data_IF_600224489676
#
_entry.id   IF_600224489676
#
_cell.length_a   1.000
_cell.length_b   1.000
_cell.length_c   1.000
_cell.angle_alpha   90.00
_cell.angle_beta   90.00
_cell.angle_gamma   90.00
#
_symmetry.space_group_name_H-M   'P 1'
#
loop_
_entity.id
_entity.type
_entity.pdbx_description
1 polymer ?
#
# COMPACT_ATOMS: atom_id res chain seq x y z
N UNK A 1 -83.84 -0.95 -22.22
CA UNK A 1 -82.94 -1.05 -22.91
C UNK A 1 -81.52 -0.32 -22.68
N UNK A 2 -80.71 -0.65 -21.95
CA UNK A 2 -79.64 0.06 -21.48
C UNK A 2 -78.46 -0.28 -22.21
N UNK A 3 -77.80 0.68 -22.92
CA UNK A 3 -76.29 0.35 -23.66
C UNK A 3 -75.67 1.08 -22.25
N UNK A 4 -74.84 0.03 -21.78
CA UNK A 4 -73.39 0.19 -20.76
C UNK A 4 -72.52 0.60 -22.01
N UNK A 5 -72.21 1.58 -22.12
CA UNK A 5 -70.65 2.48 -22.51
C UNK A 5 -69.16 1.52 -21.81
N UNK A 6 -68.67 0.79 -21.97
CA UNK A 6 -67.22 0.14 -21.83
C UNK A 6 -66.20 1.37 -22.38
N UNK A 7 -66.05 2.02 -21.11
CA UNK A 7 -64.52 2.95 -21.31
C UNK A 7 -63.48 1.89 -21.54
N UNK A 8 -62.10 2.38 -22.02
CA UNK A 8 -60.90 1.63 -22.53
C UNK A 8 -59.95 2.64 -22.06
N UNK A 9 -59.28 2.22 -20.84
CA UNK A 9 -58.21 2.90 -20.17
C UNK A 9 -57.21 2.55 -20.44
N UNK A 10 -56.41 3.62 -21.63
CA UNK A 10 -55.39 3.49 -22.07
C UNK A 10 -53.93 3.21 -20.92
N UNK A 11 -53.21 2.59 -20.35
CA UNK A 11 -52.20 3.07 -19.39
C UNK A 11 -51.35 3.03 -20.52
N UNK A 12 -50.25 4.39 -20.60
CA UNK A 12 -49.30 4.32 -20.84
C UNK A 12 -48.06 4.40 -20.36
N UNK A 13 -47.64 2.91 -20.20
CA UNK A 13 -46.22 2.94 -19.41
C UNK A 13 -45.41 3.94 -19.91
N UNK A 14 -44.65 4.71 -19.21
CA UNK A 14 -43.19 5.61 -19.22
C UNK A 14 -42.60 4.58 -18.71
N UNK A 15 -41.88 3.67 -19.54
CA UNK A 15 -40.15 3.19 -19.27
C UNK A 15 -39.21 4.32 -18.88
N UNK A 16 -38.57 4.45 -17.96
CA UNK A 16 -37.60 4.99 -17.29
C UNK A 16 -36.44 4.21 -17.76
N UNK A 17 -36.08 4.41 -19.23
CA UNK A 17 -34.75 3.74 -19.33
C UNK A 17 -33.34 4.76 -18.43
N UNK A 18 -33.47 4.02 -17.36
CA UNK A 18 -32.30 4.56 -16.47
C UNK A 18 -30.82 3.88 -17.66
N UNK A 19 -30.20 5.25 -17.81
CA UNK A 19 -29.44 5.12 -18.23
C UNK A 19 -28.30 4.29 -17.34
N UNK A 20 -27.96 3.38 -17.07
CA UNK A 20 -26.83 2.60 -16.87
C UNK A 20 -25.77 2.73 -17.23
N UNK A 21 -25.39 4.17 -16.57
CA UNK A 21 -24.25 5.17 -17.39
C UNK A 21 -23.09 3.90 -17.11
N UNK A 22 -22.36 3.25 -18.04
CA UNK A 22 -21.09 2.86 -18.26
C UNK A 22 -20.16 3.35 -17.42
N UNK A 23 -19.53 2.67 -16.32
CA UNK A 23 -18.80 3.34 -15.18
C UNK A 23 -17.41 2.99 -16.54
N UNK A 24 -17.21 4.49 -17.13
CA UNK A 24 -16.01 4.55 -17.63
C UNK A 24 -14.79 4.26 -17.37
N UNK A 25 -14.06 3.41 -17.71
CA UNK A 25 -12.49 2.43 -17.51
C UNK A 25 -12.19 4.02 -17.13
N UNK A 26 -11.46 3.65 -15.87
CA UNK A 26 -10.47 4.49 -15.05
C UNK A 26 -9.13 4.66 -16.23
N UNK A 27 -8.58 6.02 -17.01
CA UNK A 27 -7.56 5.90 -17.46
C UNK A 27 -6.97 6.47 -16.60
N UNK A 28 -6.14 5.71 -15.53
CA UNK A 28 -5.38 5.52 -14.67
C UNK A 28 -3.84 6.71 -15.16
N UNK A 29 -3.86 7.46 -14.30
CA UNK A 29 -2.89 9.27 -14.81
C UNK A 29 -2.02 9.17 -13.96
N UNK A 30 -2.43 8.29 -12.62
CA UNK A 30 -1.75 8.55 -11.26
C UNK A 30 -2.40 8.10 -10.20
N UNK A 31 -1.32 8.53 -8.73
CA UNK A 31 -1.47 7.90 -7.40
C UNK A 31 -1.43 8.94 -6.48
N UNK A 32 -2.46 9.10 -5.63
CA UNK A 32 -1.89 9.70 -4.10
C UNK A 32 -0.49 9.25 -3.13
N UNK A 33 0.55 9.57 -2.97
CA UNK A 33 1.88 8.70 -2.41
C UNK A 33 1.52 9.52 -1.08
N UNK A 34 0.93 10.94 -0.63
CA UNK A 34 1.06 11.11 0.66
C UNK A 34 -0.56 12.09 0.67
N UNK A 35 -1.25 12.22 2.35
CA UNK A 35 -1.93 12.84 2.84
C UNK A 35 -1.03 13.57 3.88
N UNK A 36 -1.87 14.59 4.17
CA UNK A 36 -1.50 15.52 5.43
C UNK A 36 -2.70 16.22 5.69
N UNK A 37 -3.00 15.94 7.01
CA UNK A 37 -4.31 16.46 7.92
C UNK A 37 -5.49 15.57 7.48
N UNK A 38 -6.47 15.32 7.47
CA UNK A 38 -7.70 14.70 7.66
C UNK A 38 -7.93 14.10 6.36
N UNK A 39 -8.24 12.85 5.92
CA UNK A 39 -8.39 12.26 4.59
C UNK A 39 -9.98 13.19 4.00
N UNK A 40 -11.26 13.05 5.28
CA UNK A 40 -12.04 13.56 4.86
C UNK A 40 -11.83 15.52 4.29
N UNK A 41 -10.73 15.83 4.19
CA UNK A 41 -10.64 17.12 4.01
C UNK A 41 -10.19 17.02 2.47
N UNK A 42 -9.74 15.94 2.08
CA UNK A 42 -9.64 15.31 0.33
C UNK A 42 -10.51 15.07 -0.38
N UNK A 43 -10.77 15.72 -1.56
CA UNK A 43 -12.22 15.01 -2.26
C UNK A 43 -11.55 15.01 -3.79
N UNK A 44 -11.69 14.05 -4.14
CA UNK A 44 -11.37 13.48 -5.54
C UNK A 44 -13.00 13.76 -5.95
N UNK A 45 -13.18 14.32 -7.33
CA UNK A 45 -14.43 14.51 -7.96
C UNK A 45 -14.11 14.07 -9.62
N UNK A 46 -14.64 12.51 -9.73
CA UNK A 46 -14.21 11.74 -10.58
C UNK A 46 -15.48 11.69 -11.51
N UNK A 47 -15.78 12.50 -12.50
CA UNK A 47 -16.76 12.87 -13.79
C UNK A 47 -17.57 13.45 -12.90
N UNK A 48 -17.32 13.82 -11.75
CA UNK A 48 -18.22 15.10 -11.24
C UNK A 48 -18.71 14.62 -9.69
N UNK A 49 -18.80 13.42 -9.62
CA UNK A 49 -19.69 12.58 -8.29
C UNK A 49 -18.11 12.29 -7.36
N UNK A 50 -18.07 12.66 -6.52
CA UNK A 50 -16.78 12.32 -4.77
C UNK A 50 -16.58 11.44 -4.90
N UNK A 51 -14.75 10.55 -5.26
CA UNK A 51 -14.66 9.31 -4.51
C UNK A 51 -14.44 9.34 -3.00
N UNK A 52 -15.19 8.17 -2.48
CA UNK A 52 -15.32 8.08 -1.19
C UNK A 52 -13.93 7.65 -0.58
N UNK A 53 -13.17 8.40 0.32
CA UNK A 53 -12.37 8.52 0.98
C UNK A 53 -10.56 8.49 0.18
N UNK A 54 -10.23 9.55 -0.46
CA UNK A 54 -9.01 9.18 -0.45
C UNK A 54 -8.04 8.42 0.53
N UNK A 55 -6.91 8.11 -0.16
CA UNK A 55 -5.73 7.34 0.74
C UNK A 55 -4.12 7.33 -0.57
N UNK A 56 -3.50 6.82 0.20
CA UNK A 56 -2.43 6.95 -0.63
C UNK A 56 -2.34 5.50 -1.43
N UNK A 57 -1.78 5.58 -2.05
CA UNK A 57 -1.76 4.62 -3.60
C UNK A 57 -3.25 4.77 -3.65
N UNK A 58 -4.28 5.45 -4.17
CA UNK A 58 -5.69 6.03 -4.60
C UNK A 58 -5.32 6.50 -6.28
N UNK A 59 -5.76 5.43 -7.08
CA UNK A 59 -5.21 5.87 -8.18
C UNK A 59 -6.49 7.21 -8.73
N UNK A 60 -5.80 8.14 -9.60
CA UNK A 60 -6.45 9.45 -9.73
C UNK A 60 -6.21 8.74 -11.79
N UNK A 61 -7.55 9.24 -12.28
CA UNK A 61 -7.68 8.63 -13.41
C UNK A 61 -7.82 10.41 -14.31
N UNK A 62 -7.80 10.09 -15.59
CA UNK A 62 -7.77 11.37 -16.33
C UNK A 62 -8.75 12.23 -15.96
N UNK A 63 -8.81 13.52 -15.67
CA UNK A 63 -10.35 14.30 -15.82
C UNK A 63 -10.77 14.13 -14.28
N UNK A 64 -10.17 13.51 -13.52
CA UNK A 64 -10.17 14.04 -12.18
C UNK A 64 -9.65 14.73 -11.58
N UNK A 65 -10.73 15.57 -10.42
CA UNK A 65 -10.22 16.63 -9.85
C UNK A 65 -10.28 16.67 -8.22
N UNK A 66 -8.91 17.05 -7.89
CA UNK A 66 -8.59 16.67 -6.46
C UNK A 66 -8.51 18.28 -5.61
N UNK A 67 -10.05 18.15 -4.82
CA UNK A 67 -9.81 19.84 -3.88
C UNK A 67 -9.32 19.31 -2.32
N UNK A 68 -8.74 20.04 -1.85
CA UNK A 68 -7.84 20.13 -0.51
C UNK A 68 -8.93 21.44 0.27
N UNK A 69 -9.26 21.20 1.30
CA UNK A 69 -9.69 21.73 2.20
C UNK A 69 -9.38 22.11 3.82
N UNK A 70 -9.51 23.00 4.55
CA UNK A 70 -9.37 22.76 5.90
C UNK A 70 -7.47 22.44 6.38
N UNK A 71 -6.71 22.87 5.57
CA UNK A 71 -5.13 23.12 5.76
C UNK A 71 -5.00 21.39 5.26
N UNK A 72 -5.46 20.48 5.16
CA UNK A 72 -4.61 19.58 4.45
C UNK A 72 -3.99 19.55 3.38
N UNK A 73 -3.45 18.66 3.40
CA UNK A 73 -2.69 18.60 1.80
C UNK A 73 -2.23 17.11 1.16
N UNK A 74 -2.67 17.49 0.01
CA UNK A 74 -2.09 15.97 -1.01
C UNK A 74 -0.91 16.00 -1.79
N UNK A 75 -0.14 14.54 -1.54
CA UNK A 75 1.03 14.77 -2.42
C UNK A 75 0.79 13.57 -3.70
N UNK A 76 0.61 13.98 -5.38
CA UNK A 76 0.33 13.55 -6.05
C UNK A 76 1.43 12.85 -7.08
N UNK A 77 1.58 11.60 -7.58
CA UNK A 77 2.52 11.43 -8.39
C UNK A 77 1.42 11.19 -9.66
N UNK A 78 1.86 12.10 -10.33
CA UNK A 78 1.62 11.80 -11.88
C UNK A 78 2.13 11.80 -13.00
N UNK A 79 1.86 10.46 -13.89
CA UNK A 79 2.69 10.20 -15.10
C UNK A 79 2.86 11.21 -16.26
N UNK A 80 4.46 11.84 -16.11
CA UNK A 80 4.73 12.22 -16.77
C UNK A 80 4.95 13.97 -16.55
N UNK A 81 4.26 14.08 -15.80
CA UNK A 81 4.52 15.52 -15.17
C UNK A 81 4.79 15.34 -13.57
N UNK A 82 5.29 13.85 -13.14
CA UNK A 82 6.35 13.94 -11.49
C UNK A 82 5.39 14.24 -10.72
N UNK A 83 5.66 14.78 -9.39
CA UNK A 83 5.08 14.83 -8.02
C UNK A 83 4.53 16.42 -7.99
N UNK A 84 3.05 16.03 -7.79
CA UNK A 84 2.71 17.55 -7.40
C UNK A 84 2.32 17.75 -6.17
N UNK A 85 1.88 18.53 -5.47
CA UNK A 85 1.35 18.90 -4.07
C UNK A 85 0.50 19.88 -4.38
N UNK A 86 -1.15 19.39 -3.77
CA UNK A 86 -2.25 20.52 -3.48
C UNK A 86 -2.71 20.56 -2.10
N UNK A 87 -2.72 21.68 -1.98
CA UNK A 87 -2.67 22.38 -0.37
C UNK A 87 -3.71 23.55 -0.27
N UNK A 88 -4.08 23.74 1.14
CA UNK A 88 -4.97 24.94 1.44
C UNK A 88 -6.24 24.68 0.68
N UNK A 89 -6.70 26.00 0.02
CA UNK A 89 -7.91 26.02 -0.89
C UNK A 89 -7.79 25.45 -2.22
N UNK A 90 -7.08 24.98 -2.36
CA UNK A 90 -6.75 24.62 -4.11
C UNK A 90 -7.21 23.69 -4.94
N UNK A 91 -7.33 23.73 -6.02
CA UNK A 91 -7.61 22.35 -7.02
C UNK A 91 -7.08 22.44 -7.79
N UNK A 92 -6.78 20.88 -7.97
CA UNK A 92 -5.82 20.52 -9.24
C UNK A 92 -6.44 19.27 -9.70
N UNK A 93 -6.93 19.30 -11.66
CA UNK A 93 -7.60 18.88 -12.22
C UNK A 93 -6.40 17.70 -12.91
N UNK A 94 -6.68 16.10 -13.19
CA UNK A 94 -5.50 15.40 -13.98
C UNK A 94 -5.62 15.83 -15.11
N UNK A 95 -4.57 16.05 -15.83
CA UNK A 95 -4.40 16.20 -17.27
C UNK A 95 -5.18 15.10 -18.28
N UNK A 96 -5.73 15.40 -19.20
CA UNK A 96 -6.39 14.41 -20.06
C UNK A 96 -5.11 14.61 -21.15
N UNK A 97 -5.05 12.84 -21.79
CA UNK A 97 -4.11 12.37 -22.53
C UNK A 97 -4.88 11.83 -23.69
N UNK A 98 -3.87 12.73 -24.44
CA UNK A 98 -5.14 11.45 -25.64
C UNK A 98 -4.24 10.85 -26.58
N UNK A 99 -4.21 9.58 -26.46
CA UNK A 99 -4.37 8.45 -26.74
C UNK A 99 -4.47 7.21 -26.93
N UNK A 100 -3.90 6.05 -26.75
CA UNK A 100 -4.20 4.65 -26.98
C UNK A 100 -3.64 4.46 -24.82
N UNK A 101 -4.20 3.62 -24.21
CA UNK A 101 -3.45 3.23 -22.77
C UNK A 101 -1.96 3.07 -23.24
N UNK A 102 -1.63 4.33 -21.82
CA UNK A 102 -0.21 3.73 -21.82
C UNK A 102 0.43 2.60 -21.03
N UNK A 103 1.31 2.21 -21.19
CA UNK A 103 2.06 1.23 -20.36
C UNK A 103 1.83 1.58 -18.40
N UNK A 104 2.22 2.87 -18.48
CA UNK A 104 1.53 3.18 -16.94
C UNK A 104 0.23 3.70 -16.62
N UNK A 105 -0.99 3.62 -17.61
CA UNK A 105 -2.10 3.38 -17.37
C UNK A 105 -2.50 1.95 -16.78
N UNK A 106 -2.17 0.99 -17.74
CA UNK A 106 -2.66 -0.40 -17.74
C UNK A 106 -1.88 -0.25 -16.03
N UNK A 107 -0.39 0.08 -15.96
CA UNK A 107 0.30 -0.38 -14.83
C UNK A 107 -0.95 0.33 -13.24
N UNK A 108 -1.36 1.66 -13.01
CA UNK A 108 -2.46 2.03 -12.58
C UNK A 108 -3.39 1.74 -12.06
N UNK A 109 -4.06 0.53 -13.64
CA UNK A 109 -4.93 0.16 -13.47
C UNK A 109 -4.95 -1.11 -12.36
N UNK A 110 -3.95 -1.99 -12.54
CA UNK A 110 -3.30 -3.36 -11.93
C UNK A 110 -3.16 -2.99 -10.19
N UNK A 111 -2.71 -1.44 -9.87
CA UNK A 111 -2.93 -0.87 -8.72
C UNK A 111 -4.45 -0.67 -8.46
N UNK A 112 -5.38 -0.21 -9.11
CA UNK A 112 -6.56 -0.39 -8.48
C UNK A 112 -7.39 -1.21 -8.19
N UNK A 113 -7.17 -2.28 -8.81
CA UNK A 113 -7.83 -3.45 -9.44
C UNK A 113 -7.31 -4.78 -8.23
N UNK A 114 -6.20 -4.52 -8.17
CA UNK A 114 -5.94 -5.54 -7.48
C UNK A 114 -5.66 -5.12 -5.95
N UNK A 115 -5.25 -3.84 -6.03
CA UNK A 115 -4.38 -3.45 -4.07
C UNK A 115 -5.81 -2.47 -3.65
N UNK A 116 -6.59 -1.38 -4.08
CA UNK A 116 -7.37 -1.03 -3.78
C UNK A 116 -8.36 -1.51 -3.01
N UNK A 117 -9.05 -2.67 -3.33
CA UNK A 117 -9.82 -3.34 -2.88
C UNK A 117 -9.73 -3.66 -1.73
N UNK A 118 -8.71 -4.01 -1.68
CA UNK A 118 -7.96 -4.51 -0.29
C UNK A 118 -8.01 -3.09 1.10
N UNK A 119 -7.23 -1.95 0.63
CA UNK A 119 -7.00 -0.74 0.93
C UNK A 119 -8.53 -0.29 1.55
N UNK A 120 -9.51 -0.68 1.23
CA UNK A 120 -10.96 -0.27 1.05
C UNK A 120 -11.47 -0.74 2.47
N UNK A 121 -11.39 -1.93 2.64
CA UNK A 121 -11.25 -3.24 3.24
C UNK A 121 -11.19 -2.85 4.70
N UNK A 122 -9.86 -2.61 4.68
CA UNK A 122 -9.07 -2.35 6.15
C UNK A 122 -9.86 -1.18 6.74
N UNK A 123 -10.58 -1.62 7.26
CA UNK A 123 -10.76 0.28 8.80
C UNK A 123 -9.69 0.45 9.14
N UNK A 124 -9.78 1.79 8.77
CA UNK A 124 -8.57 2.79 8.73
C UNK A 124 -9.03 3.51 10.34
N UNK A 125 -10.28 2.98 11.32
CA UNK A 125 -9.56 2.87 12.44
C UNK A 125 -8.56 1.85 12.54
N UNK A 126 -7.21 2.30 12.43
CA UNK A 126 -6.04 2.02 13.35
C UNK A 126 -6.65 1.85 14.72
N UNK A 127 -7.31 0.80 15.19
CA UNK A 127 -7.59 0.24 16.28
C UNK A 127 -5.78 0.42 17.06
N UNK A 128 -5.41 1.73 17.14
CA UNK A 128 -4.70 1.93 18.02
C UNK A 128 -5.12 0.62 19.20
N UNK A 129 -4.54 -0.45 19.17
CA UNK A 129 -4.88 -1.62 19.95
C UNK A 129 -4.60 -0.84 21.62
N UNK A 130 -5.78 -0.17 21.81
CA UNK A 130 -5.89 -0.31 22.96
C UNK A 130 -5.24 -0.43 24.29
N UNK A 131 -4.22 -0.02 25.32
CA UNK A 131 -3.98 -0.62 26.16
C UNK A 131 -4.74 -2.18 26.18
N UNK A 132 -4.69 -3.41 25.59
CA UNK A 132 -4.96 -4.41 25.50
C UNK A 132 -3.74 -4.91 27.00
N UNK A 133 -3.53 -6.06 27.10
CA UNK A 133 -2.69 -6.93 27.70
C UNK A 133 -1.67 -6.20 27.24
N UNK A 134 -0.67 -6.29 27.37
CA UNK A 134 0.56 -5.62 26.56
C UNK A 134 0.92 -6.65 25.18
N UNK A 135 0.59 -6.52 24.23
CA UNK A 135 1.29 -6.66 23.28
C UNK A 135 2.82 -7.09 23.33
N UNK A 136 2.69 -8.42 23.23
CA UNK A 136 3.88 -8.65 23.52
C UNK A 136 5.34 -8.09 22.45
N UNK A 137 6.56 -7.85 23.07
CA UNK A 137 7.34 -8.08 21.71
C UNK A 137 7.28 -8.60 20.82
N UNK A 138 7.47 -7.94 19.33
CA UNK A 138 7.21 -8.47 18.20
C UNK A 138 7.96 -8.09 17.07
N UNK A 139 8.30 -9.07 16.18
CA UNK A 139 8.75 -8.95 14.87
C UNK A 139 7.58 -8.41 13.58
N UNK A 140 7.01 -7.86 13.44
CA UNK A 140 5.60 -7.36 12.51
C UNK A 140 5.45 -8.48 11.44
N UNK A 141 6.62 -8.30 10.20
CA UNK A 141 6.14 -9.32 9.02
C UNK A 141 7.02 -10.87 9.44
N UNK A 142 7.68 -11.11 10.36
CA UNK A 142 8.25 -12.25 10.85
C UNK A 142 7.43 -13.32 11.54
N UNK A 143 5.88 -13.39 11.70
CA UNK A 143 5.14 -13.88 12.42
C UNK A 143 5.28 -15.30 12.48
N UNK A 144 4.28 -16.43 13.06
CA UNK A 144 4.71 -17.90 12.80
C UNK A 144 4.57 -18.09 11.30
N UNK A 145 4.95 -17.30 10.52
CA UNK A 145 5.40 -18.05 8.70
C UNK A 145 6.66 -18.52 8.50
N UNK A 146 7.04 -18.95 7.40
CA UNK A 146 8.30 -19.26 7.12
C UNK A 146 8.99 -18.02 5.96
N UNK A 147 9.39 -16.79 6.45
CA UNK A 147 9.92 -16.14 5.68
C UNK A 147 11.09 -16.59 4.81
N UNK A 148 10.65 -15.74 3.60
CA UNK A 148 12.15 -15.90 2.16
C UNK A 148 12.21 -14.70 2.58
N UNK A 149 14.23 -14.22 2.21
CA UNK A 149 14.64 -13.30 1.57
C UNK A 149 15.52 -13.56 0.50
N UNK A 150 15.88 -12.86 -0.40
CA UNK A 150 16.81 -13.01 -1.87
C UNK A 150 17.90 -12.88 -1.26
N UNK A 151 18.90 -13.73 -1.61
CA UNK A 151 20.24 -13.57 -1.31
C UNK A 151 21.25 -12.58 -2.25
N UNK A 152 22.23 -12.35 -1.39
CA UNK A 152 23.40 -10.77 -1.94
C UNK A 152 23.43 -9.96 -1.01
N UNK A 153 23.81 -8.88 -1.50
CA UNK A 153 24.30 -7.38 -1.10
C UNK A 153 23.18 -6.97 -0.27
N UNK A 154 23.04 -6.25 0.49
CA UNK A 154 21.49 -5.57 1.11
C UNK A 154 21.53 -4.89 2.53
N UNK A 155 20.85 -3.68 2.69
CA UNK A 155 20.60 -3.31 4.19
C UNK A 155 19.46 -3.98 4.51
N UNK A 156 18.96 -4.06 5.30
CA UNK A 156 18.10 -5.24 6.08
C UNK A 156 17.25 -4.28 7.12
N UNK A 157 16.05 -3.96 6.33
CA UNK A 157 15.29 -3.08 7.58
C UNK A 157 14.17 -4.37 8.29
N UNK A 158 14.62 -4.03 9.86
CA UNK A 158 13.75 -4.77 11.05
C UNK A 158 12.53 -4.04 11.65
N UNK A 159 11.34 -4.42 11.67
CA UNK A 159 10.37 -3.94 12.06
C UNK A 159 10.12 -3.84 13.40
N UNK A 160 9.58 -3.02 14.27
CA UNK A 160 9.45 -4.41 15.97
C UNK A 160 7.75 -3.52 16.10
N UNK A 161 7.26 -4.11 16.99
CA UNK A 161 6.55 -3.64 17.15
C UNK A 161 5.97 -3.79 19.10
N UNK A 162 5.70 -3.14 19.54
CA UNK A 162 5.43 -3.53 20.91
C UNK A 162 6.95 -3.18 21.45
N UNK A 163 7.05 -3.65 22.61
CA UNK A 163 8.07 -3.57 23.56
C UNK A 163 8.83 -2.13 24.03
N UNK A 164 9.93 -1.96 25.03
CA UNK A 164 10.38 -0.77 25.63
C UNK A 164 11.33 -0.68 24.79
N UNK A 165 11.31 0.61 24.27
CA UNK A 165 12.96 1.17 23.28
C UNK A 165 14.14 1.25 24.18
N UNK A 166 15.00 1.10 23.97
CA UNK A 166 15.83 0.71 23.06
C UNK A 166 16.35 -0.63 22.58
N UNK A 167 15.91 -0.94 21.65
CA UNK A 167 16.00 -2.08 20.78
C UNK A 167 17.28 -2.19 20.46
N UNK A 168 17.45 -4.01 20.31
CA UNK A 168 18.56 -4.33 20.11
C UNK A 168 18.22 -5.53 18.85
N UNK A 169 19.14 -5.09 17.56
CA UNK A 169 18.55 -6.31 16.73
C UNK A 169 19.72 -7.15 15.89
N UNK A 170 19.96 -8.11 15.96
CA UNK A 170 21.01 -9.36 15.58
C UNK A 170 19.96 -10.06 14.52
N UNK A 171 21.40 -10.01 13.27
CA UNK A 171 21.32 -11.52 12.33
C UNK A 171 22.38 -12.75 12.44
N UNK A 172 22.02 -13.98 12.93
CA UNK A 172 22.57 -14.77 12.98
C UNK A 172 22.53 -15.92 11.41
N UNK A 173 23.71 -16.01 11.14
CA UNK A 173 23.70 -17.04 9.97
C UNK A 173 24.02 -18.40 10.15
N UNK A 174 23.91 -19.19 9.25
CA UNK A 174 23.66 -20.88 9.41
C UNK A 174 24.89 -21.24 10.02
N UNK A 175 26.07 -20.86 10.52
CA UNK A 175 27.00 -21.35 11.33
C UNK A 175 26.80 -21.37 12.56
N UNK A 176 25.83 -20.22 13.14
CA UNK A 176 25.50 -19.82 14.48
C UNK A 176 26.16 -18.70 14.97
N UNK A 177 27.18 -17.47 13.92
CA UNK A 177 27.76 -16.25 14.64
C UNK A 177 26.80 -15.46 14.20
N UNK A 178 26.92 -14.31 15.13
CA UNK A 178 26.34 -12.96 14.40
C UNK A 178 27.14 -12.18 13.49
N UNK A 179 26.14 -12.58 12.13
CA UNK A 179 26.75 -11.28 11.15
C UNK A 179 26.80 -9.74 10.93
N UNK A 180 25.42 -9.39 11.84
CA UNK A 180 25.45 -8.30 11.57
C UNK A 180 24.35 -7.81 13.25
N UNK A 181 24.94 -6.35 13.32
CA UNK A 181 23.93 -5.92 14.41
C UNK A 181 23.39 -4.42 14.60
N UNK A 182 22.07 -4.15 15.03
CA UNK A 182 22.14 -2.42 14.98
C UNK A 182 21.31 -2.43 15.94
N UNK A 183 21.32 -0.96 16.99
CA UNK A 183 20.38 -0.69 17.92
C UNK A 183 19.46 0.59 18.04
N UNK A 184 18.86 0.89 18.41
CA UNK A 184 17.97 2.35 18.67
C UNK A 184 17.32 2.61 19.56
N UNK A 185 16.41 3.51 19.41
CA UNK A 185 15.60 4.30 19.98
C UNK A 185 13.84 4.07 19.47
N UNK A 186 14.03 3.88 17.84
CA UNK A 186 13.17 3.56 17.09
C UNK A 186 12.88 2.32 16.92
N UNK A 187 11.32 1.39 16.77
CA UNK A 187 11.09 0.87 16.15
C UNK A 187 11.63 -0.47 14.99
N UNK A 188 12.16 1.04 14.10
CA UNK A 188 12.94 0.44 13.02
C UNK A 188 14.26 0.90 12.77
N UNK A 189 15.19 -1.07 12.90
CA UNK A 189 16.36 -0.90 12.87
C UNK A 189 16.54 -1.54 11.97
N UNK A 190 17.35 -0.82 11.11
CA UNK A 190 18.32 -1.15 9.74
C UNK A 190 20.04 -1.84 10.41
N UNK A 191 20.11 -3.09 9.55
CA UNK A 191 21.57 -3.47 9.71
C UNK A 191 21.85 -3.57 8.38
N UNK A 192 23.07 -3.26 8.14
CA UNK A 192 23.57 -2.17 6.45
C UNK A 192 24.69 -3.39 6.64
N UNK A 193 25.06 -3.44 5.00
CA UNK A 193 26.26 -3.57 4.94
C UNK A 193 26.28 -5.33 4.46
N UNK A 194 25.08 -5.91 4.67
CA UNK A 194 24.55 -7.67 4.54
C UNK A 194 24.91 -7.83 3.71
N UNK A 195 25.77 -9.04 3.17
CA UNK A 195 26.10 -9.98 2.20
C UNK A 195 25.20 -11.74 2.62
N UNK A 196 24.10 -11.82 2.18
CA UNK A 196 23.26 -13.04 2.40
C UNK A 196 24.11 -14.28 1.63
N UNK A 197 24.37 -14.58 2.14
CA UNK A 197 24.55 -16.11 0.98
C UNK A 197 23.02 -17.24 1.89
N UNK A 198 22.70 -18.39 0.57
CA UNK A 198 21.78 -18.97 0.67
C UNK A 198 21.72 -19.80 1.60
N UNK A 199 20.71 -19.74 2.65
CA UNK A 199 20.64 -20.74 4.22
C UNK A 199 19.48 -20.05 4.89
N UNK A 200 19.71 -20.89 5.97
CA UNK A 200 18.72 -20.74 7.15
C UNK A 200 19.45 -19.79 8.38
N UNK A 201 18.66 -18.63 8.72
CA UNK A 201 19.23 -17.23 9.10
C UNK A 201 18.29 -17.02 10.90
N UNK A 202 18.71 -16.50 11.62
CA UNK A 202 18.08 -16.31 12.58
C UNK A 202 17.89 -14.59 13.02
N UNK A 203 16.60 -14.22 12.84
CA UNK A 203 16.88 -12.60 13.63
C UNK A 203 16.23 -12.84 14.80
N UNK A 204 17.06 -12.24 15.52
CA UNK A 204 17.08 -11.90 16.82
C UNK A 204 16.81 -10.56 17.57
N UNK A 205 15.77 -9.78 18.38
CA UNK A 205 15.27 -8.46 18.50
C UNK A 205 15.46 -8.90 19.90
N UNK A 206 15.97 -7.87 21.02
CA UNK A 206 15.54 -7.48 22.70
C UNK A 206 15.05 -6.02 23.27
N UNK A 207 14.54 -5.98 23.81
CA UNK A 207 13.88 -4.31 23.95
C UNK A 207 14.75 -4.00 25.50
N UNK A 208 14.75 -3.13 26.04
CA UNK A 208 15.06 -2.29 27.31
C UNK A 208 14.53 -2.93 28.08
N UNK A 209 14.02 -3.76 28.32
CA UNK A 209 13.36 -4.58 29.35
C UNK A 209 13.91 -6.12 29.62
N UNK A 210 14.98 -6.26 28.63
CA UNK A 210 15.48 -7.88 28.54
C UNK A 210 14.14 -8.71 28.34
N UNK A 211 13.17 -8.55 27.23
CA UNK A 211 12.15 -9.01 26.35
C UNK A 211 13.22 -9.25 25.17
N UNK A 212 13.10 -10.43 24.52
CA UNK A 212 13.55 -10.71 23.49
C UNK A 212 12.38 -11.69 22.09
N UNK A 213 12.74 -11.45 21.23
CA UNK A 213 11.68 -11.99 20.22
C UNK A 213 13.01 -13.02 19.15
N UNK A 214 12.48 -13.73 18.69
CA UNK A 214 13.43 -14.46 17.29
C UNK A 214 12.52 -14.98 16.13
N UNK A 215 13.06 -14.85 15.49
CA UNK A 215 12.18 -15.59 13.83
C UNK A 215 13.24 -15.93 13.44
N UNK A 216 12.80 -17.10 12.40
CA UNK A 216 13.60 -17.48 11.02
C UNK A 216 13.34 -17.22 10.05
N UNK A 217 14.34 -17.19 9.21
CA UNK A 217 14.01 -16.82 7.62
C UNK A 217 15.28 -17.26 7.01
N UNK A 218 14.59 -17.74 6.02
CA UNK A 218 14.98 -18.29 4.64
C UNK A 218 15.55 -18.05 3.57
N UNK A 219 16.90 -17.58 3.82
CA UNK A 219 17.91 -16.65 2.31
C UNK A 219 17.87 -17.74 0.93
N UNK A 220 17.22 -17.11 0.07
CA UNK A 220 17.56 -18.16 -1.40
C UNK A 220 18.01 -17.54 -2.31
N UNK A 221 18.49 -17.67 -3.27
CA UNK A 221 19.36 -17.71 -4.45
C UNK A 221 18.06 -16.78 -5.40
N UNK A 222 17.12 -17.76 -5.48
CA UNK A 222 15.65 -17.43 -6.36
C UNK A 222 15.49 -15.91 -5.79
N UNK A 223 14.47 -15.22 -6.76
CA UNK A 223 14.42 -13.80 -6.80
C UNK A 223 12.95 -14.09 -6.52
N UNK A 224 11.82 -12.94 -5.88
CA UNK A 224 10.65 -13.21 -5.49
C UNK A 224 9.39 -13.09 -6.83
N UNK A 225 8.51 -13.74 -6.70
CA UNK A 225 8.02 -13.80 -8.02
C UNK A 225 6.86 -12.40 -8.16
N UNK A 226 7.77 -11.73 -8.14
CA UNK A 226 7.25 -10.18 -8.28
C UNK A 226 6.40 -9.90 -10.14
N UNK A 227 5.56 -9.13 -9.75
CA UNK A 227 4.61 -8.70 -10.92
C UNK A 227 5.47 -7.59 -11.91
N UNK A 228 5.25 -8.29 -12.81
CA UNK A 228 5.44 -7.16 -13.96
C UNK A 228 4.93 -6.10 -14.18
N UNK A 229 3.30 -6.65 -13.79
CA UNK A 229 2.05 -5.56 -14.18
C UNK A 229 2.71 -4.46 -14.15
N UNK A 230 3.42 -3.82 -12.71
CA UNK A 230 3.73 -2.33 -12.13
C UNK A 230 5.03 -1.88 -13.00
N UNK A 231 5.53 -2.05 -13.82
CA UNK A 231 6.67 -1.87 -14.79
C UNK A 231 6.58 -1.11 -15.43
N UNK A 232 5.48 -0.12 -15.48
CA UNK A 232 4.84 1.13 -16.48
C UNK A 232 5.12 2.07 -15.49
N UNK A 233 4.78 2.07 -14.39
CA UNK A 233 4.58 3.10 -13.45
C UNK A 233 6.07 3.68 -13.59
N UNK A 234 6.34 5.41 -13.53
CA UNK A 234 7.11 6.16 -13.75
C UNK A 234 8.04 6.42 -12.87
N UNK A 235 7.40 6.80 -11.53
CA UNK A 235 7.64 6.85 -10.16
C UNK A 235 8.51 5.15 -9.40
N UNK A 236 9.53 5.56 -9.24
CA UNK A 236 10.16 4.21 -8.65
C UNK A 236 9.64 3.54 -7.46
N UNK A 237 9.44 4.38 -6.39
CA UNK A 237 9.07 4.30 -5.09
C UNK A 237 7.93 3.98 -5.07
N UNK A 238 6.83 4.70 -6.14
CA UNK A 238 5.65 3.96 -6.06
C UNK A 238 5.60 2.60 -6.83
N UNK A 239 6.07 2.44 -7.95
CA UNK A 239 6.44 1.02 -8.30
C UNK A 239 6.88 0.32 -7.48
N UNK A 240 7.82 0.59 -6.87
CA UNK A 240 7.91 -0.44 -5.61
C UNK A 240 7.38 -0.82 -4.64
N UNK A 241 6.73 0.15 -4.41
CA UNK A 241 5.41 0.12 -3.26
C UNK A 241 4.27 -0.82 -3.91
N UNK A 242 3.97 -0.66 -5.04
CA UNK A 242 3.11 -1.08 -5.72
C UNK A 242 3.53 -3.07 -5.90
N UNK A 243 4.62 -3.28 -6.25
CA UNK A 243 5.03 -4.49 -6.36
C UNK A 243 5.29 -5.10 -4.84
N UNK A 244 5.61 -4.37 -3.75
CA UNK A 244 5.58 -4.85 -2.60
C UNK A 244 4.59 -5.63 -1.65
N UNK A 245 3.33 -4.13 -2.34
CA UNK A 245 2.26 -4.97 -1.72
C UNK A 245 1.43 -6.17 -2.11
N UNK A 246 1.41 -6.11 -3.29
CA UNK A 246 1.04 -6.96 -4.48
C UNK A 246 1.71 -8.48 -4.10
N UNK A 247 3.12 -8.37 -3.98
CA UNK A 247 4.08 -10.18 -3.53
C UNK A 247 3.44 -10.35 -2.03
N UNK A 248 3.17 -9.68 -1.12
CA UNK A 248 3.05 -9.58 0.34
C UNK A 248 1.19 -10.21 0.05
N UNK A 249 0.29 -9.63 -0.70
CA UNK A 249 -0.95 -9.90 -0.91
C UNK A 249 -1.18 -11.29 -1.42
N UNK A 250 -0.37 -11.92 -2.38
CA UNK A 250 -0.26 -13.20 -3.31
C UNK A 250 0.56 -14.10 -2.56
N UNK A 251 1.57 -13.65 -1.55
CA UNK A 251 2.31 -14.38 -1.13
C UNK A 251 2.51 -14.22 0.38
N UNK A 252 2.04 -13.71 1.15
CA UNK A 252 2.08 -13.27 2.47
C UNK A 252 3.24 -14.18 3.67
N UNK A 253 2.23 -15.74 3.21
CA UNK A 253 3.12 -16.41 4.20
C UNK A 253 4.70 -17.05 3.75
N UNK A 254 5.29 -16.48 2.74
CA UNK A 254 6.58 -16.89 2.56
C UNK A 254 7.44 -15.20 2.10
N UNK A 255 6.95 -14.26 1.60
CA UNK A 255 7.35 -13.44 1.05
C UNK A 255 7.42 -12.02 2.03
N UNK A 256 6.83 -11.95 2.50
CA UNK A 256 5.93 -10.20 3.61
C UNK A 256 6.86 -9.57 3.62
N UNK A 257 8.16 -10.49 4.43
CA UNK A 257 9.48 -10.11 4.77
C UNK A 257 10.26 -9.33 3.63
N UNK A 258 10.52 -10.04 2.76
CA UNK A 258 11.20 -9.46 1.59
C UNK A 258 10.34 -8.27 0.83
N UNK A 259 8.77 -8.28 0.06
CA UNK A 259 8.14 -7.27 0.66
C UNK A 259 8.63 -5.69 1.41
N UNK A 260 8.67 -5.48 2.58
CA UNK A 260 9.08 -4.77 3.35
C UNK A 260 10.54 -4.30 3.03
N UNK A 261 11.46 -5.31 2.55
CA UNK A 261 12.98 -5.22 2.05
C UNK A 261 12.53 -3.92 0.15
N UNK A 262 11.71 -4.70 -0.25
CA UNK A 262 11.52 -4.30 -1.83
C UNK A 262 11.16 -2.78 -1.40
N UNK A 263 10.29 -2.49 -0.56
CA UNK A 263 9.96 -0.80 -0.50
C UNK A 263 11.11 -0.13 0.54
N UNK A 264 11.56 -0.83 1.23
CA UNK A 264 12.87 0.00 2.20
C UNK A 264 13.94 0.75 1.31
N UNK A 265 14.00 -0.18 0.39
CA UNK A 265 15.24 -0.37 -0.56
C UNK A 265 14.56 1.22 -1.69
N UNK A 266 13.41 1.11 -2.18
CA UNK A 266 13.59 1.86 -3.20
C UNK A 266 14.03 3.71 -2.74
N UNK A 267 14.35 4.28 -3.65
CA UNK A 267 14.89 5.80 -3.22
C UNK A 267 13.19 6.64 -3.16
N UNK A 268 13.39 7.21 -2.02
CA UNK A 268 12.50 8.26 -1.25
C UNK A 268 12.23 8.61 -2.39
N UNK A 269 10.67 9.24 -2.86
CA UNK A 269 10.18 10.39 -3.90
C UNK A 269 9.57 11.30 -2.88
N UNK A 270 8.60 10.63 -1.84
CA UNK A 270 7.69 11.04 -0.86
C UNK A 270 6.39 10.71 -0.53
N UNK A 271 6.36 9.13 -1.27
CA UNK A 271 5.54 8.51 -0.62
C UNK A 271 5.42 8.22 0.87
N UNK A 272 4.12 8.00 1.35
CA UNK A 272 4.25 7.96 2.81
C UNK A 272 4.10 6.26 3.12
N UNK A 273 5.59 5.68 2.95
CA UNK A 273 6.00 4.66 3.42
C UNK A 273 5.10 3.85 4.55
N UNK A 274 5.07 4.61 5.47
CA UNK A 274 4.26 4.01 6.71
C UNK A 274 2.79 3.14 6.53
N UNK A 275 2.22 3.97 5.81
CA UNK A 275 1.15 3.55 5.35
C UNK A 275 0.97 2.17 4.12
N UNK A 276 2.30 2.08 3.14
CA UNK A 276 2.38 0.80 2.61
C UNK A 276 3.06 -0.31 3.56
N UNK A 277 3.51 0.00 4.46
CA UNK A 277 4.07 -1.13 5.43
C UNK A 277 2.52 -1.63 6.61
N UNK A 278 2.03 -0.88 6.80
CA UNK A 278 0.63 -1.14 7.34
C UNK A 278 0.08 -2.27 6.31
N UNK A 279 -0.03 -1.74 5.15
CA UNK A 279 -0.77 -2.69 4.26
C UNK A 279 -0.06 -4.18 4.00
N UNK A 280 1.12 -3.96 3.85
CA UNK A 280 2.14 -5.28 3.81
C UNK A 280 1.48 -6.28 4.68
N UNK A 281 2.28 -5.20 6.19
CA UNK A 281 1.81 -6.47 7.42
C UNK A 281 0.52 -6.79 7.77
N UNK A 282 -0.70 -6.18 6.95
CA UNK A 282 -2.33 -6.47 7.01
C UNK A 282 -2.27 -7.64 6.45
N UNK A 283 -1.50 -8.75 5.60
CA UNK A 283 -1.75 -9.53 4.63
C UNK A 283 -0.73 -10.23 5.05
N UNK A 284 0.39 -10.23 6.58
CA UNK A 284 1.30 -11.38 6.52
C UNK A 284 -0.38 -12.20 7.33
N UNK A 285 0.62 -13.27 8.36
CA UNK A 285 -0.35 -14.05 9.08
C UNK A 285 -0.75 -13.56 10.72
N UNK A 286 -1.87 -13.57 10.58
CA UNK A 286 -2.42 -12.91 11.92
C UNK A 286 -1.97 -14.03 13.48
#
# INVERSE_FOLDING_TARGET
>A
MSMRRCAVATAAALGLLAAAGEASACAGAGVITRIVGKPQDIVILRSGAPVARPRVLEVLCEADTIRVQNGAAATLSIDGSGQVRVQGAQSYTVAQRHGAPSLAGNAYRNVSDNLLPDLKRQPWDVRLRGPGPALGFALTTLGSGKQTLTAGPRDLLVRLDGGVGAYKVQIVGPGGGVLAQGAGAANDIVLTHLDLAPGAYVIRAADSSGATVEAKVMVVADRPPVSPAYDGIADSEVRAAARAADLARTNADTWSFESEQILSSAPATGLDRESVFKLIESYGPA
#
